data_IF_372947382964
#
_entry.id   IF_372947382964
#
_cell.length_a   1.000
_cell.length_b   1.000
_cell.length_c   1.000
_cell.angle_alpha   90.00
_cell.angle_beta   90.00
_cell.angle_gamma   90.00
#
_symmetry.space_group_name_H-M   'P 1'
#
loop_
_entity.id
_entity.type
_entity.pdbx_description
1 polymer ?
#
# COMPACT_ATOMS: atom_id res chain seq x y z
N UNK A 1 -20.67 -11.07 -21.44
CA UNK A 1 -19.93 -10.54 -19.90
C UNK A 1 -18.40 -10.88 -21.24
N UNK A 2 -17.88 -9.38 -21.13
CA UNK A 2 -16.36 -9.64 -21.94
C UNK A 2 -15.47 -10.14 -21.24
N UNK A 3 -14.77 -11.58 -21.40
CA UNK A 3 -14.05 -12.26 -20.66
C UNK A 3 -12.82 -11.42 -20.16
N UNK A 4 -12.36 -10.46 -21.49
CA UNK A 4 -11.65 -9.81 -20.69
C UNK A 4 -11.41 -8.71 -19.86
N UNK A 5 -12.64 -8.19 -19.68
CA UNK A 5 -13.22 -7.14 -18.96
C UNK A 5 -13.08 -7.80 -17.31
N UNK A 6 -13.87 -8.65 -17.25
CA UNK A 6 -13.79 -9.91 -16.32
C UNK A 6 -12.46 -10.32 -15.50
N UNK A 7 -11.59 -10.24 -16.55
CA UNK A 7 -9.86 -10.83 -16.08
C UNK A 7 -9.78 -9.55 -15.28
N UNK A 8 -9.60 -8.27 -16.01
CA UNK A 8 -8.97 -6.81 -16.01
C UNK A 8 -9.61 -6.71 -14.47
N UNK A 9 -11.00 -7.01 -14.47
CA UNK A 9 -11.69 -6.91 -13.15
C UNK A 9 -11.25 -7.88 -12.05
N UNK A 10 -11.31 -9.14 -11.69
CA UNK A 10 -10.70 -9.43 -10.88
C UNK A 10 -8.96 -9.05 -10.98
N UNK A 11 -7.79 -8.62 -11.44
CA UNK A 11 -6.62 -8.55 -11.49
C UNK A 11 -6.42 -7.11 -10.67
N UNK A 12 -7.56 -6.22 -10.58
CA UNK A 12 -8.42 -4.58 -9.99
C UNK A 12 -8.18 -5.31 -8.57
N UNK A 13 -9.05 -6.16 -8.32
CA UNK A 13 -9.44 -6.72 -7.49
C UNK A 13 -8.14 -7.28 -6.32
N UNK A 14 -7.50 -8.71 -7.26
CA UNK A 14 -6.13 -9.13 -6.62
C UNK A 14 -4.94 -8.03 -6.44
N UNK A 15 -5.24 -6.99 -7.15
CA UNK A 15 -3.76 -6.31 -7.60
C UNK A 15 -2.85 -7.01 -7.91
N UNK A 16 -2.18 -8.15 -6.94
CA UNK A 16 -0.97 -8.58 -7.70
C UNK A 16 -1.11 -10.14 -8.09
N UNK A 17 -1.17 -10.56 -9.55
CA UNK A 17 -1.96 -11.64 -10.13
C UNK A 17 -0.33 -12.36 -9.90
N UNK A 18 -0.66 -13.65 -9.46
CA UNK A 18 0.81 -13.91 -9.45
C UNK A 18 1.01 -14.96 -11.04
N UNK A 19 2.21 -14.78 -11.71
CA UNK A 19 2.90 -15.23 -12.33
C UNK A 19 2.08 -16.82 -12.84
N UNK A 20 2.24 -17.39 -12.21
CA UNK A 20 1.65 -18.93 -12.06
C UNK A 20 0.85 -19.11 -12.21
N UNK A 21 -0.29 -17.94 -11.45
CA UNK A 21 -1.52 -17.96 -11.51
C UNK A 21 -2.60 -17.63 -12.61
N UNK A 22 -2.02 -16.81 -13.60
CA UNK A 22 -2.07 -16.26 -15.01
C UNK A 22 -2.45 -17.72 -15.85
N UNK A 23 -1.99 -18.70 -15.74
CA UNK A 23 -1.84 -19.63 -16.72
C UNK A 23 -1.17 -19.61 -17.59
N UNK A 24 -0.76 -21.01 -18.96
CA UNK A 24 -0.02 -20.76 -19.49
C UNK A 24 0.21 -19.22 -20.41
N UNK A 25 1.55 -18.91 -20.93
CA UNK A 25 1.92 -17.52 -21.67
C UNK A 25 0.55 -16.94 -22.73
N UNK A 26 -0.35 -17.29 -22.79
CA UNK A 26 -1.40 -16.82 -23.42
C UNK A 26 -2.38 -16.44 -22.52
N UNK A 27 -2.49 -16.51 -21.22
CA UNK A 27 -3.36 -16.00 -19.96
C UNK A 27 -2.38 -14.30 -19.92
N UNK A 28 -1.48 -14.05 -19.84
CA UNK A 28 -0.81 -12.94 -19.64
C UNK A 28 -0.61 -12.43 -20.40
N UNK A 29 -0.74 -12.40 -21.93
CA UNK A 29 -1.03 -11.81 -22.91
C UNK A 29 -2.55 -11.45 -23.30
N UNK A 30 -3.36 -12.28 -22.99
CA UNK A 30 -4.86 -11.60 -22.80
C UNK A 30 -5.08 -10.60 -21.51
N UNK A 31 -4.26 -10.68 -20.72
CA UNK A 31 -4.34 -9.54 -19.67
C UNK A 31 -3.34 -8.53 -20.01
N UNK A 32 -2.62 -8.58 -20.72
CA UNK A 32 -1.55 -7.14 -21.20
C UNK A 32 -2.80 -6.48 -22.09
N UNK A 33 -2.64 -7.01 -23.39
CA UNK A 33 -3.96 -7.28 -24.08
C UNK A 33 -5.24 -5.90 -23.13
N UNK A 34 -5.92 -6.65 -22.31
CA UNK A 34 -6.77 -6.20 -21.65
C UNK A 34 -6.65 -5.04 -20.91
N UNK A 35 -5.27 -4.94 -20.71
CA UNK A 35 -4.86 -3.68 -19.55
C UNK A 35 -4.65 -2.14 -20.81
N UNK A 36 -4.06 -2.47 -21.81
CA UNK A 36 -3.26 -1.66 -23.03
C UNK A 36 -5.23 -0.86 -23.43
N UNK A 37 -6.29 -2.08 -23.66
CA UNK A 37 -7.22 -1.66 -24.22
C UNK A 37 -8.09 -0.18 -23.35
N UNK A 38 -7.86 -0.20 -22.13
CA UNK A 38 -8.25 0.62 -21.12
C UNK A 38 -7.04 1.69 -20.49
N UNK A 39 -6.08 2.08 -21.40
CA UNK A 39 -5.01 2.63 -21.00
C UNK A 39 -4.37 2.69 -19.38
N UNK A 40 -4.20 1.20 -19.32
CA UNK A 40 -3.23 0.34 -18.41
C UNK A 40 -2.45 0.23 -18.59
N UNK A 41 -0.96 -0.14 -17.96
CA UNK A 41 -0.02 -1.58 -18.07
C UNK A 41 0.25 -2.22 -17.37
N UNK A 42 0.37 -3.34 -17.15
CA UNK A 42 0.59 -4.24 -16.75
C UNK A 42 2.06 -4.38 -15.83
N UNK A 43 2.58 -4.10 -15.11
CA UNK A 43 3.81 -3.93 -14.43
C UNK A 43 4.24 -5.40 -13.61
N UNK A 44 5.57 -5.73 -13.83
CA UNK A 44 5.89 -6.64 -13.57
C UNK A 44 6.53 -6.61 -11.89
N UNK A 45 6.26 -7.39 -10.55
CA UNK A 45 6.45 -6.75 -9.20
C UNK A 45 7.07 -7.95 -9.27
N UNK A 46 8.08 -8.15 -7.82
CA UNK A 46 8.31 -9.76 -7.36
C UNK A 46 7.15 -9.18 -6.01
N UNK A 47 6.76 -9.77 -6.03
CA UNK A 47 5.97 -10.52 -4.61
C UNK A 47 6.38 -11.92 -4.05
N UNK A 48 5.27 -11.59 -2.72
CA UNK A 48 5.82 -12.94 -1.63
C UNK A 48 4.82 -13.93 -2.23
N UNK A 49 5.84 -15.50 -3.06
CA UNK A 49 5.46 -16.40 -3.34
C UNK A 49 6.38 -16.07 -4.73
N UNK A 50 6.68 -15.39 -5.37
CA UNK A 50 8.03 -15.20 -6.67
C UNK A 50 7.14 -13.80 -7.63
N UNK A 51 7.74 -14.41 -9.00
CA UNK A 51 7.25 -13.02 -9.99
C UNK A 51 5.53 -13.41 -10.39
N UNK A 52 5.31 -11.77 -10.13
CA UNK A 52 3.91 -11.45 -10.18
C UNK A 52 3.54 -10.15 -11.43
N UNK A 53 2.35 -10.08 -11.77
CA UNK A 53 2.21 -9.04 -12.30
C UNK A 53 0.93 -8.01 -11.33
N UNK A 54 0.96 -6.53 -11.50
CA UNK A 54 0.21 -5.63 -11.05
C UNK A 54 -0.13 -4.82 -12.16
N UNK A 55 -1.58 -3.95 -12.57
CA UNK A 55 -2.26 -3.14 -13.23
C UNK A 55 -2.25 -1.64 -12.86
N UNK A 56 -0.76 -1.35 -13.40
CA UNK A 56 -1.04 0.25 -13.12
C UNK A 56 -1.27 1.25 -14.32
N UNK A 57 -1.35 2.81 -14.05
CA UNK A 57 -1.21 3.61 -14.81
C UNK A 57 -0.49 3.59 -15.86
N UNK A 58 -0.69 3.41 -17.49
CA UNK A 58 0.74 3.66 -18.15
C UNK A 58 1.26 5.01 -17.86
N UNK A 59 3.14 4.95 -17.47
CA UNK A 59 3.73 6.11 -16.67
C UNK A 59 3.45 7.52 -17.97
N UNK A 60 2.82 7.55 -18.98
CA UNK A 60 2.45 8.40 -19.97
C UNK A 60 0.89 9.00 -20.36
N UNK A 61 0.42 8.23 -18.75
CA UNK A 61 -1.21 8.87 -19.16
C UNK A 61 -1.49 9.16 -17.72
N UNK A 62 -1.67 10.25 -17.62
CA UNK A 62 -1.66 10.84 -16.07
C UNK A 62 -3.58 10.87 -16.01
N UNK A 63 -4.20 10.69 -14.92
CA UNK A 63 -5.16 10.75 -14.81
C UNK A 63 -5.60 12.51 -14.58
N UNK A 64 -6.78 12.77 -15.74
CA UNK A 64 -6.93 14.46 -16.08
C UNK A 64 -7.68 14.29 -14.60
N UNK A 65 -6.91 15.31 -13.92
CA UNK A 65 -7.75 16.05 -12.56
C UNK A 65 -8.32 17.35 -12.66
N UNK A 66 -9.91 17.00 -12.51
CA UNK A 66 -10.69 18.10 -12.85
C UNK A 66 -12.12 18.01 -12.56
N UNK A 67 -13.13 17.09 -12.24
CA UNK A 67 -14.59 16.80 -12.12
C UNK A 67 -14.82 16.29 -10.62
N UNK A 68 -15.55 17.07 -10.01
CA UNK A 68 -15.68 16.40 -8.83
C UNK A 68 -17.17 15.82 -9.39
N UNK A 69 -17.04 14.19 -9.00
CA UNK A 69 -17.79 13.13 -9.31
C UNK A 69 -17.21 12.22 -9.82
N UNK A 70 -16.11 12.58 -10.16
CA UNK A 70 -15.27 11.70 -10.86
C UNK A 70 -14.14 11.23 -9.90
N UNK A 71 -14.29 9.68 -10.00
CA UNK A 71 -13.72 8.47 -8.97
C UNK A 71 -11.79 8.27 -9.14
N UNK A 72 -11.70 9.59 -10.28
CA UNK A 72 -10.30 9.68 -10.85
C UNK A 72 -9.92 11.21 -10.43
N UNK A 73 -10.57 11.93 -8.98
CA UNK A 73 -9.86 12.90 -8.35
C UNK A 73 -8.79 13.03 -7.61
N UNK A 74 -7.64 12.63 -7.69
CA UNK A 74 -6.84 12.93 -6.99
C UNK A 74 -6.97 13.20 -5.42
N UNK A 75 -7.54 12.61 -4.54
CA UNK A 75 -7.42 12.95 -3.02
C UNK A 75 -5.95 12.58 -2.83
N UNK A 76 -5.46 13.81 -2.57
CA UNK A 76 -4.54 14.09 -1.55
C UNK A 76 -4.42 12.98 -0.19
N UNK A 77 -3.22 11.79 -0.04
CA UNK A 77 -3.57 10.91 0.77
C UNK A 77 -3.71 12.24 2.41
N UNK A 78 -4.57 11.37 3.37
CA UNK A 78 -5.32 12.41 4.39
C UNK A 78 -3.57 11.76 5.35
N UNK A 79 -3.60 13.05 6.30
CA UNK A 79 -2.33 13.00 7.20
C UNK A 79 -2.35 11.68 7.84
N UNK A 80 -3.62 11.45 8.24
CA UNK A 80 -3.93 9.96 8.76
C UNK A 80 -3.11 8.88 8.20
N UNK A 81 -3.00 8.60 6.56
CA UNK A 81 -2.35 7.81 5.70
C UNK A 81 -1.26 7.58 5.42
N UNK A 82 -0.92 9.27 5.79
CA UNK A 82 0.43 9.08 5.20
C UNK A 82 1.29 8.88 6.72
N UNK A 83 0.80 8.87 7.90
CA UNK A 83 1.41 8.38 9.01
C UNK A 83 1.18 7.45 9.24
N UNK A 84 0.28 6.59 9.53
CA UNK A 84 -0.22 5.05 9.58
C UNK A 84 0.66 4.42 8.20
N UNK A 85 1.04 5.02 6.65
CA UNK A 85 2.15 3.88 6.19
C UNK A 85 3.19 4.37 6.27
N UNK A 86 3.60 5.71 6.62
CA UNK A 86 4.89 6.02 7.54
C UNK A 86 5.58 4.75 8.83
N UNK A 87 4.36 4.90 9.35
CA UNK A 87 4.85 3.88 10.44
C UNK A 87 4.98 2.05 10.28
N UNK A 88 3.79 1.66 9.58
CA UNK A 88 3.99 0.70 8.60
C UNK A 88 5.48 0.25 8.00
N UNK A 89 5.92 1.07 7.41
CA UNK A 89 7.10 0.96 6.60
C UNK A 89 7.94 0.85 7.43
N UNK A 90 8.01 1.62 8.74
CA UNK A 90 9.30 2.08 9.97
C UNK A 90 9.34 0.50 10.50
N UNK A 91 8.08 -0.20 10.96
CA UNK A 91 8.18 -1.30 11.81
C UNK A 91 8.29 -2.36 10.94
N UNK A 92 7.63 -2.54 9.56
CA UNK A 92 8.50 -3.51 8.50
C UNK A 92 9.16 -3.53 7.62
N UNK A 93 9.82 -2.85 8.25
CA UNK A 93 11.31 -1.93 7.71
C UNK A 93 12.78 -2.02 8.59
N UNK A 94 13.03 -2.95 9.53
CA UNK A 94 13.67 -1.96 10.39
C UNK A 94 14.90 -2.14 10.32
N UNK A 95 15.74 -2.97 9.30
CA UNK A 95 16.72 -2.06 8.87
C UNK A 95 16.74 -1.61 7.66
N UNK A 96 17.34 -0.19 7.33
CA UNK A 96 16.62 0.53 5.59
C UNK A 96 18.06 -0.07 4.70
N UNK A 97 19.40 -0.73 5.38
CA UNK A 97 19.88 -1.20 4.20
C UNK A 97 19.55 -2.71 3.59
N UNK A 98 18.65 -3.13 4.06
CA UNK A 98 17.83 -4.28 3.38
C UNK A 98 16.90 -3.75 2.30
N UNK A 99 16.37 -4.55 1.66
CA UNK A 99 15.17 -4.20 0.40
C UNK A 99 13.71 -4.15 1.67
N UNK A 100 13.37 -2.50 0.89
CA UNK A 100 11.89 -2.68 1.47
C UNK A 100 10.77 -3.74 1.50
N UNK A 101 10.55 -4.27 0.12
CA UNK A 101 9.43 -5.21 0.02
C UNK A 101 10.23 -6.65 -0.48
N UNK A 102 10.07 -7.61 0.76
CA UNK A 102 9.02 -8.07 1.06
C UNK A 102 8.85 -7.42 2.43
N UNK A 103 9.53 -6.68 3.62
CA UNK A 103 10.03 -6.82 4.44
C UNK A 103 9.44 -7.62 5.52
N UNK A 104 9.65 -7.15 6.88
CA UNK A 104 8.85 -7.66 7.91
C UNK A 104 7.22 -8.15 8.05
N UNK A 105 6.84 -8.14 9.17
CA UNK A 105 5.81 -8.02 9.64
C UNK A 105 5.64 -7.11 10.85
N UNK A 106 4.28 -6.24 10.91
CA UNK A 106 4.45 -5.63 12.13
C UNK A 106 3.15 -5.74 13.11
N UNK A 107 2.55 -6.26 14.47
CA UNK A 107 1.73 -6.37 15.10
C UNK A 107 0.95 -4.60 14.66
N UNK A 108 -0.30 -4.83 14.38
CA UNK A 108 -1.35 -3.88 13.86
C UNK A 108 -1.59 -2.77 15.70
N UNK A 109 -1.56 -2.97 16.94
CA UNK A 109 -1.18 -2.62 17.37
C UNK A 109 0.04 -1.49 17.25
N UNK A 110 0.94 -2.38 16.88
CA UNK A 110 2.04 -1.38 17.24
C UNK A 110 1.80 -0.58 16.51
N UNK A 111 1.82 -0.73 14.87
CA UNK A 111 1.15 0.47 13.73
C UNK A 111 0.62 1.47 14.40
N UNK A 112 -0.44 1.33 15.19
CA UNK A 112 -1.59 2.30 15.41
C UNK A 112 -0.38 3.40 16.54
N UNK A 113 0.38 2.47 17.86
CA UNK A 113 0.73 3.27 19.00
C UNK A 113 1.81 4.20 18.38
N UNK A 114 2.64 3.49 17.08
CA UNK A 114 3.74 4.81 16.37
C UNK A 114 2.83 5.50 15.76
N UNK A 115 1.83 5.40 15.55
CA UNK A 115 0.96 6.82 14.90
C UNK A 115 0.75 7.76 15.80
N UNK A 116 0.62 7.61 17.29
CA UNK A 116 0.09 8.31 18.49
C UNK A 116 1.49 9.18 19.05
N UNK A 117 1.59 10.26 18.97
CA UNK A 117 2.68 11.24 19.52
C UNK A 117 2.48 10.85 21.40
N UNK A 118 3.76 11.01 21.69
CA UNK A 118 4.16 10.69 22.98
C UNK A 118 3.60 11.81 23.48
N UNK A 119 2.27 11.71 24.67
CA UNK A 119 1.78 12.73 24.75
C UNK A 119 2.00 12.92 26.65
N UNK A 120 2.16 14.69 26.81
CA UNK A 120 2.36 15.17 27.90
C UNK A 120 1.38 15.51 28.55
N UNK A 121 0.97 14.59 29.62
CA UNK A 121 0.46 15.18 30.87
C UNK A 121 -1.73 14.72 30.66
N UNK A 122 -2.06 13.94 30.98
CA UNK A 122 -3.50 14.05 31.61
C UNK A 122 -4.72 14.62 30.99
N UNK A 123 -5.63 13.60 30.83
CA UNK A 123 -6.62 13.46 31.50
C UNK A 123 -8.11 14.74 30.46
N UNK A 124 -7.64 14.97 29.18
CA UNK A 124 -8.80 15.87 27.97
C UNK A 124 -9.09 15.29 27.33
N UNK A 125 -8.66 13.89 27.05
CA UNK A 125 -8.68 13.12 25.18
C UNK A 125 -9.42 11.97 25.60
N UNK A 126 -10.13 11.56 25.99
CA UNK A 126 -11.23 10.13 26.07
C UNK A 126 -11.33 9.79 24.60
N UNK A 127 -12.49 10.65 23.82
CA UNK A 127 -13.19 10.91 23.01
C UNK A 127 -12.40 11.29 21.88
N UNK A 128 -10.94 12.45 22.26
CA UNK A 128 -10.45 12.96 20.96
C UNK A 128 -9.54 11.69 20.57
N UNK A 129 -9.32 10.78 21.50
CA UNK A 129 -8.34 9.30 21.44
C UNK A 129 -8.63 8.51 20.53
N UNK A 130 -10.40 8.43 21.17
CA UNK A 130 -10.91 7.07 20.98
C UNK A 130 -11.02 7.69 19.11
N UNK A 131 -11.57 8.71 18.84
CA UNK A 131 -11.62 9.36 16.92
C UNK A 131 -10.43 9.39 16.61
N UNK A 132 -9.28 9.66 17.07
CA UNK A 132 -7.43 9.81 16.62
C UNK A 132 -7.44 8.11 15.98
N UNK A 133 -7.95 7.14 17.03
CA UNK A 133 -7.33 6.03 17.06
C UNK A 133 -8.46 5.24 15.45
N UNK A 134 -10.05 5.47 15.74
CA UNK A 134 -10.96 5.41 14.74
C UNK A 134 -10.51 5.87 13.53
N UNK A 135 -9.53 7.15 13.25
CA UNK A 135 -9.31 7.68 11.89
C UNK A 135 -7.92 6.75 11.03
N UNK A 136 -7.06 6.41 12.51
CA UNK A 136 -5.85 5.30 11.79
C UNK A 136 -6.20 3.94 11.32
N UNK A 137 -7.44 3.32 12.26
CA UNK A 137 -7.90 2.21 11.97
C UNK A 137 -8.79 2.70 10.14
N UNK A 138 -9.26 3.40 9.91
CA UNK A 138 -9.73 3.62 9.01
C UNK A 138 -8.63 3.62 7.46
N UNK A 139 -7.12 4.39 8.09
CA UNK A 139 -6.60 4.77 7.34
C UNK A 139 -5.90 3.57 6.87
N UNK A 140 -5.87 2.65 7.60
CA UNK A 140 -4.84 0.90 7.38
C UNK A 140 -6.39 0.39 6.61
N UNK A 141 -7.46 0.55 6.54
CA UNK A 141 -8.27 -0.45 5.51
C UNK A 141 -8.30 0.21 4.21
N UNK A 142 -8.47 1.60 4.36
CA UNK A 142 -7.76 2.50 2.91
C UNK A 142 -6.76 1.88 2.20
N UNK A 143 -5.48 1.80 3.12
CA UNK A 143 -3.90 1.80 2.51
C UNK A 143 -3.96 0.33 2.29
N UNK A 144 -5.07 -0.76 2.54
CA UNK A 144 -5.23 -2.36 2.25
C UNK A 144 -5.97 -2.17 1.59
N UNK A 145 -6.64 -1.26 1.01
CA UNK A 145 -8.13 -1.26 0.04
C UNK A 145 -7.43 -0.39 -1.69
N UNK A 146 -6.04 0.06 -0.92
CA UNK A 146 -4.94 0.60 -2.01
C UNK A 146 -3.80 0.03 -2.11
N UNK A 147 -3.62 -1.21 -1.34
CA UNK A 147 -2.07 -2.21 -2.10
C UNK A 147 -0.85 -1.44 -1.37
N UNK A 148 -1.14 -0.63 -0.70
CA UNK A 148 0.21 -0.39 0.02
C UNK A 148 0.49 -0.99 1.62
N UNK A 149 -0.58 -1.92 1.84
CA UNK A 149 -0.38 -2.64 2.74
C UNK A 149 -1.25 -4.41 2.36
N UNK A 150 -0.75 -5.00 2.47
CA UNK A 150 -1.36 -6.75 2.01
C UNK A 150 -2.61 -6.92 2.92
N UNK A 151 -3.44 -7.53 2.40
CA UNK A 151 -4.68 -8.11 2.82
C UNK A 151 -4.86 -8.59 4.30
N UNK A 152 -5.46 -8.32 5.39
CA UNK A 152 -5.86 -8.77 6.32
C UNK A 152 -5.87 -10.31 6.37
N UNK A 153 -5.11 -10.85 6.95
CA UNK A 153 -4.79 -12.14 7.12
C UNK A 153 -5.62 -12.89 8.49
N UNK A 154 -6.18 -11.95 9.25
CA UNK A 154 -6.58 -12.48 10.48
C UNK A 154 -5.94 -13.10 11.82
N UNK A 155 -4.73 -12.39 11.34
CA UNK A 155 -3.74 -12.83 12.37
C UNK A 155 -3.35 -11.66 12.90
N UNK A 156 -3.74 -10.43 13.28
CA UNK A 156 -3.27 -9.12 13.84
C UNK A 156 -2.13 -8.43 13.21
N UNK A 157 -1.59 -8.94 12.22
CA UNK A 157 -0.44 -8.32 11.73
C UNK A 157 -0.62 -7.19 10.48
N UNK A 158 0.24 -6.09 10.74
CA UNK A 158 0.39 -5.69 9.10
C UNK A 158 1.67 -6.30 8.40
N UNK A 159 1.49 -6.00 7.05
CA UNK A 159 2.91 -6.16 6.22
C UNK A 159 2.59 -5.25 5.03
N UNK A 160 4.06 -5.37 4.33
CA UNK A 160 3.45 -4.01 3.09
C UNK A 160 3.15 -4.82 1.70
N UNK A 161 2.18 -3.89 1.47
CA UNK A 161 1.57 -4.42 -0.03
C UNK A 161 2.23 -4.10 -1.27
N UNK A 162 1.62 -4.95 -2.11
CA UNK A 162 2.44 -4.98 -4.00
C UNK A 162 2.69 -3.43 -4.41
N UNK A 163 2.30 -2.37 -4.12
CA UNK A 163 1.99 -0.99 -4.36
C UNK A 163 3.62 -0.82 -3.95
N UNK A 164 4.07 -1.04 -2.65
CA UNK A 164 5.59 -0.37 -2.06
C UNK A 164 6.55 -1.21 -3.00
N UNK A 165 6.46 -2.66 -3.22
CA UNK A 165 7.22 -3.36 -4.93
C UNK A 165 7.43 -2.92 -5.56
N UNK A 166 6.23 -1.52 -6.15
CA UNK A 166 6.50 -0.83 -7.26
C UNK A 166 6.94 0.29 -7.41
N UNK A 167 7.51 0.68 -5.78
CA UNK A 167 8.26 2.64 -5.68
C UNK A 167 9.63 1.84 -6.58
N UNK A 168 10.16 3.27 -7.11
CA UNK A 168 11.30 3.29 -7.95
C UNK A 168 12.08 2.71 -6.92
N UNK A 169 13.54 2.51 -7.45
CA UNK A 169 14.75 2.87 -5.96
C UNK A 169 15.12 4.25 -6.14
N UNK A 170 14.84 5.02 -6.39
CA UNK A 170 15.17 6.62 -5.97
C UNK A 170 13.97 6.88 -5.07
N UNK A 171 13.06 6.42 -5.15
CA UNK A 171 12.05 6.53 -3.81
C UNK A 171 12.32 5.49 -2.31
N UNK A 172 12.87 4.79 -2.62
CA UNK A 172 13.33 4.03 -1.89
C UNK A 172 14.41 4.69 -1.03
N UNK A 173 15.06 5.01 -1.97
CA UNK A 173 16.71 5.53 -1.67
C UNK A 173 16.52 7.13 -0.91
N UNK A 174 15.23 8.14 -1.09
CA UNK A 174 14.70 9.23 -0.25
C UNK A 174 13.91 8.65 1.01
N UNK A 175 13.32 7.68 1.00
CA UNK A 175 12.85 7.33 1.94
C UNK A 175 13.72 6.53 2.72
N UNK A 176 15.02 6.12 2.55
CA UNK A 176 16.17 5.23 2.96
C UNK A 176 16.81 6.87 4.07
N UNK A 177 17.13 7.76 3.38
CA UNK A 177 17.80 9.35 3.73
C UNK A 177 16.61 9.62 4.78
N UNK A 178 15.43 9.56 4.81
CA UNK A 178 14.71 10.00 5.78
C UNK A 178 14.00 8.84 6.80
N UNK A 179 14.70 7.91 6.94
CA UNK A 179 14.43 6.89 7.75
C UNK A 179 14.12 7.13 9.43
N UNK A 180 14.87 7.82 9.56
CA UNK A 180 14.72 8.48 10.97
C UNK A 180 13.71 9.30 11.29
N UNK A 181 13.22 9.91 10.10
CA UNK A 181 11.62 10.65 10.26
C UNK A 181 10.46 10.15 10.52
N UNK A 182 10.76 8.62 10.05
CA UNK A 182 9.33 7.47 10.14
C UNK A 182 8.95 7.56 11.35
N UNK A 183 7.74 7.46 11.51
CA UNK A 183 7.02 7.72 13.11
C UNK A 183 7.65 6.16 13.80
N UNK A 184 7.73 6.13 14.78
CA UNK A 184 7.96 5.06 15.56
C UNK A 184 7.58 5.34 16.97
N UNK A 185 7.72 4.47 17.81
CA UNK A 185 7.82 4.75 18.91
C UNK A 185 8.74 4.01 19.39
N UNK A 186 9.60 5.33 20.40
CA UNK A 186 10.93 5.40 20.85
C UNK A 186 11.15 4.11 21.85
N UNK A 187 11.04 3.49 22.35
CA UNK A 187 11.60 3.38 23.55
C UNK A 187 12.52 3.54 24.67
N UNK A 188 12.25 5.38 25.35
CA UNK A 188 12.88 5.87 25.92
C UNK A 188 13.86 4.66 26.72
N UNK A 189 15.10 4.41 27.28
CA UNK A 189 15.42 3.11 28.03
C UNK A 189 16.02 4.14 29.23
#
# INVERSE_FOLDING_TARGET
MNEDAYLLARARVVRIVPVAAAGAADGLTVLRRAADGVQRRLVDVEAVGGPAVMVRWAPDVEPVSGVVGDPLTHREAAPSQLLTLGAAVRLCWPDPELALYPGGAAAEEDVLAACVPPGDGLLREGMALVAQTSAYRSALRVLRACGYLAADAGDGMVRLGPMVAAWSERDVDELRRGYDLLPCQVEEG
#
